data_IF_299855368261
#
_entry.id   IF_299855368261
#
_cell.length_a   1.000
_cell.length_b   1.000
_cell.length_c   1.000
_cell.angle_alpha   90.00
_cell.angle_beta   90.00
_cell.angle_gamma   90.00
#
_symmetry.space_group_name_H-M   'P 1'
#
loop_
_entity.id
_entity.type
_entity.pdbx_description
1 polymer ?
#
# COMPACT_ATOMS: atom_id res chain seq x y z
N UNK A 1 26.04 10.17 20.45
CA UNK A 1 25.27 11.27 20.50
C UNK A 1 23.91 10.16 21.19
N UNK A 2 23.53 11.20 22.14
CA UNK A 2 22.14 10.49 22.71
C UNK A 2 20.77 11.01 21.19
N UNK A 3 20.03 9.55 22.12
CA UNK A 3 18.77 9.74 20.81
C UNK A 3 17.59 9.97 22.25
N UNK A 4 18.00 11.47 21.93
CA UNK A 4 16.41 12.18 23.59
C UNK A 4 15.17 11.26 22.72
N UNK A 5 14.84 11.65 21.47
CA UNK A 5 13.92 10.74 21.07
C UNK A 5 13.55 9.38 22.21
N UNK A 6 14.14 8.81 21.83
CA UNK A 6 14.19 7.32 22.61
C UNK A 6 14.29 7.32 24.20
N UNK A 7 15.14 8.27 24.85
CA UNK A 7 15.01 8.49 26.05
C UNK A 7 13.59 8.99 26.56
N UNK A 8 13.09 9.94 25.95
CA UNK A 8 11.88 10.31 26.05
C UNK A 8 10.40 9.33 25.83
N UNK A 9 10.94 8.52 24.64
CA UNK A 9 10.13 6.97 24.54
C UNK A 9 9.83 6.34 25.92
N UNK A 10 11.07 5.84 25.91
CA UNK A 10 11.15 5.07 27.14
C UNK A 10 11.00 5.38 28.27
N UNK A 11 11.02 6.81 29.01
CA UNK A 11 10.37 7.64 29.80
C UNK A 11 8.94 7.18 30.10
N UNK A 12 8.42 7.45 28.92
CA UNK A 12 6.64 7.18 28.44
C UNK A 12 5.85 6.05 28.94
N UNK A 13 6.59 4.86 28.66
CA UNK A 13 6.29 3.72 28.36
C UNK A 13 6.43 3.44 29.94
N UNK A 14 7.34 3.52 30.55
CA UNK A 14 7.72 3.04 31.90
C UNK A 14 6.57 3.84 32.58
N UNK A 15 5.76 5.16 32.28
CA UNK A 15 4.81 5.61 32.98
C UNK A 15 3.77 4.70 32.51
N UNK A 16 3.15 4.11 31.44
CA UNK A 16 2.30 3.54 31.50
C UNK A 16 2.18 2.31 31.92
N UNK A 17 3.08 1.53 32.21
CA UNK A 17 3.65 0.41 32.88
C UNK A 17 3.22 0.83 33.98
N UNK A 18 3.39 1.56 34.74
CA UNK A 18 3.17 2.28 36.19
C UNK A 18 1.51 2.52 36.33
N UNK A 19 0.85 3.10 35.72
CA UNK A 19 -0.76 3.15 35.15
C UNK A 19 -1.07 1.57 35.26
N UNK A 20 -0.47 0.79 34.34
CA UNK A 20 -1.03 -0.58 34.01
C UNK A 20 -1.53 -1.09 35.21
N UNK A 21 -0.14 -1.31 36.42
CA UNK A 21 -0.20 -1.51 37.34
C UNK A 21 -1.06 -1.17 38.79
N UNK A 22 -1.11 -0.28 38.26
CA UNK A 22 -2.45 0.77 39.28
C UNK A 22 -3.78 0.96 39.12
N UNK A 23 -4.07 0.30 37.49
CA UNK A 23 -5.70 0.19 37.20
C UNK A 23 -5.95 -1.02 36.65
N UNK A 24 -6.47 -1.92 36.83
CA UNK A 24 -7.19 -3.39 36.56
C UNK A 24 -7.85 -3.20 35.65
N UNK A 25 -8.49 -2.20 35.39
CA UNK A 25 -10.18 -2.22 34.56
C UNK A 25 -9.87 -2.41 32.99
N UNK A 26 -10.34 -3.30 32.22
CA UNK A 26 -10.33 -3.77 30.90
C UNK A 26 -10.28 -1.99 30.13
N UNK A 27 -11.39 -1.57 30.24
CA UNK A 27 -10.94 -0.20 29.69
C UNK A 27 -10.17 0.67 29.22
N UNK A 28 -9.41 0.90 30.85
CA UNK A 28 -8.26 1.46 30.65
C UNK A 28 -6.99 1.01 30.46
N UNK A 29 -7.12 -0.32 30.44
CA UNK A 29 -5.92 -1.53 29.99
C UNK A 29 -5.58 -1.47 28.06
N UNK A 30 -7.33 -1.56 27.90
CA UNK A 30 -7.45 -0.82 26.07
C UNK A 30 -7.14 0.42 25.93
N UNK A 31 -7.25 1.57 26.63
CA UNK A 31 -6.55 2.84 26.17
C UNK A 31 -4.93 2.50 26.79
N UNK A 32 -4.46 2.06 27.87
CA UNK A 32 -2.49 1.60 27.88
C UNK A 32 -2.12 1.64 26.77
N UNK A 33 -2.55 0.37 26.36
CA UNK A 33 -2.55 -0.57 25.14
C UNK A 33 -2.22 0.50 23.57
N UNK A 34 -3.45 1.45 23.65
CA UNK A 34 -3.79 1.98 22.32
C UNK A 34 -2.44 2.99 22.35
N UNK A 35 -2.24 3.52 23.24
CA UNK A 35 -1.25 4.74 23.60
C UNK A 35 0.47 4.33 23.76
N UNK A 36 0.41 2.87 24.37
CA UNK A 36 1.67 2.28 24.31
C UNK A 36 1.98 1.83 22.21
N UNK A 37 1.18 1.05 21.93
CA UNK A 37 1.19 1.06 20.42
C UNK A 37 1.49 2.31 19.38
N UNK A 38 0.56 3.64 19.64
CA UNK A 38 0.97 5.03 19.32
C UNK A 38 2.29 5.23 19.50
N UNK A 39 3.19 4.74 20.58
CA UNK A 39 4.32 5.52 21.27
C UNK A 39 5.38 4.74 20.62
N UNK A 40 5.12 3.69 20.32
CA UNK A 40 6.55 2.37 19.60
C UNK A 40 6.14 2.45 18.35
N UNK A 41 5.31 2.98 17.57
CA UNK A 41 4.43 3.52 16.26
C UNK A 41 5.74 3.62 15.35
N UNK A 42 6.53 4.08 14.23
CA UNK A 42 7.26 4.56 13.80
C UNK A 42 6.84 5.55 13.22
N UNK A 43 7.66 6.43 13.87
CA UNK A 43 8.03 7.98 13.73
C UNK A 43 9.06 8.35 13.18
N UNK A 44 10.17 7.91 12.55
CA UNK A 44 10.97 8.00 11.50
C UNK A 44 11.01 7.16 10.10
N UNK A 45 10.85 8.48 9.08
CA UNK A 45 9.90 8.12 7.54
C UNK A 45 9.25 8.42 7.57
N UNK A 46 8.53 8.02 6.47
CA UNK A 46 7.06 8.47 6.00
C UNK A 46 5.94 7.89 7.07
N UNK A 47 5.51 8.81 7.29
CA UNK A 47 4.24 8.68 8.05
C UNK A 47 2.79 9.08 7.95
N UNK A 48 1.58 8.30 7.30
CA UNK A 48 0.26 8.97 6.79
C UNK A 48 -0.89 8.49 7.92
N UNK A 49 -1.99 8.58 7.59
CA UNK A 49 -2.94 8.33 8.61
C UNK A 49 -3.96 7.15 7.51
N UNK A 50 -3.86 6.06 8.30
CA UNK A 50 -4.08 5.05 7.95
C UNK A 50 -5.68 5.07 7.60
N UNK A 51 -6.28 4.42 6.51
CA UNK A 51 -7.95 4.78 6.02
C UNK A 51 -8.58 3.04 5.78
N UNK A 52 -9.50 2.77 6.96
CA UNK A 52 -10.29 1.33 6.22
C UNK A 52 -10.53 1.86 4.93
N UNK A 53 -10.84 0.45 4.36
CA UNK A 53 -11.66 0.66 3.19
C UNK A 53 -13.16 -0.31 3.07
N UNK A 54 -14.22 -0.02 2.43
CA UNK A 54 -14.74 -0.68 2.17
C UNK A 54 -14.95 -2.12 2.28
N UNK A 55 -14.20 -2.60 1.29
CA UNK A 55 -13.50 -4.16 1.09
C UNK A 55 -12.86 -4.68 2.20
N UNK A 56 -12.46 -3.70 3.54
CA UNK A 56 -11.60 -5.02 4.75
C UNK A 56 -12.62 -5.04 5.67
N UNK A 57 -13.75 -3.92 5.50
CA UNK A 57 -14.71 -4.53 6.55
C UNK A 57 -15.60 -5.60 5.92
N UNK A 58 -16.00 -5.92 4.41
CA UNK A 58 -16.59 -6.83 4.10
C UNK A 58 -16.29 -8.22 4.00
N UNK A 59 -14.60 -8.44 4.06
CA UNK A 59 -13.96 -9.38 4.51
C UNK A 59 -14.58 -10.24 5.23
N UNK A 60 -14.15 -9.39 6.43
CA UNK A 60 -14.40 -9.98 7.84
C UNK A 60 -15.63 -10.52 8.00
N UNK A 61 -16.96 -10.81 7.52
CA UNK A 61 -17.84 -11.32 7.43
C UNK A 61 -17.65 -11.95 5.68
N UNK A 62 -17.08 -11.76 4.57
CA UNK A 62 -17.30 -12.70 3.69
C UNK A 62 -16.17 -13.06 3.42
N UNK A 63 -16.14 -14.61 2.98
CA UNK A 63 -15.07 -14.72 1.94
C UNK A 63 -15.18 -14.49 0.29
N UNK A 64 -14.26 -13.14 -0.12
CA UNK A 64 -14.77 -13.52 -1.62
C UNK A 64 -13.83 -14.82 -2.57
N UNK A 65 -14.82 -15.09 -3.69
CA UNK A 65 -14.58 -16.21 -4.43
C UNK A 65 -14.42 -15.58 -6.03
N UNK A 66 -13.63 -16.31 -7.03
CA UNK A 66 -13.63 -15.92 -7.99
C UNK A 66 -15.16 -16.51 -8.92
N UNK A 67 -15.47 -16.00 -9.73
CA UNK A 67 -16.08 -16.80 -10.66
C UNK A 67 -15.84 -16.61 -11.88
N UNK A 68 -16.10 -17.43 -12.58
CA UNK A 68 -16.00 -17.23 -14.35
C UNK A 68 -16.78 -17.13 -14.80
N UNK A 69 -16.87 -16.87 -15.76
CA UNK A 69 -17.80 -15.72 -17.13
C UNK A 69 -17.84 -16.52 -18.08
N UNK A 70 -18.05 -17.74 -18.80
CA UNK A 70 -17.92 -17.90 -19.34
C UNK A 70 -18.53 -17.48 -20.73
N UNK A 71 -19.07 -16.54 -20.97
CA UNK A 71 -19.89 -15.61 -22.13
C UNK A 71 -18.78 -14.86 -22.43
N UNK A 72 -17.54 -14.24 -21.34
CA UNK A 72 -16.95 -13.00 -21.35
C UNK A 72 -15.14 -14.38 -22.26
N UNK A 73 -15.53 -15.57 -22.50
CA UNK A 73 -14.31 -16.27 -22.95
C UNK A 73 -14.00 -15.83 -24.16
N UNK A 74 -12.83 -15.67 -24.55
CA UNK A 74 -11.90 -15.20 -25.48
C UNK A 74 -11.13 -16.30 -26.11
N UNK A 75 -11.33 -16.96 -26.92
CA UNK A 75 -11.15 -18.39 -27.04
C UNK A 75 -9.99 -18.61 -28.58
N UNK A 76 -8.56 -18.22 -28.65
CA UNK A 76 -8.23 -18.05 -30.18
C UNK A 76 -7.96 -19.33 -30.49
N UNK A 77 -6.75 -20.28 -29.76
CA UNK A 77 -6.80 -21.76 -29.93
C UNK A 77 -6.88 -22.22 -28.57
N UNK A 78 -7.82 -23.51 -28.78
CA UNK A 78 -7.43 -24.47 -27.62
C UNK A 78 -6.64 -24.78 -26.83
N UNK A 79 -5.59 -25.36 -27.93
CA UNK A 79 -4.26 -26.14 -27.77
C UNK A 79 -3.29 -25.00 -26.47
N UNK A 80 -3.25 -23.83 -26.47
CA UNK A 80 -2.58 -22.74 -25.69
C UNK A 80 -2.61 -22.70 -24.31
N UNK A 81 -1.72 -21.98 -23.46
CA UNK A 81 -2.30 -22.14 -22.36
C UNK A 81 -3.07 -20.49 -22.26
N UNK A 82 -4.15 -20.34 -21.26
CA UNK A 82 -4.81 -19.25 -21.28
C UNK A 82 -4.44 -18.38 -20.21
N UNK A 83 -4.80 -17.33 -20.20
CA UNK A 83 -4.61 -15.99 -19.37
C UNK A 83 -5.77 -15.94 -18.76
N UNK A 84 -5.68 -15.19 -17.57
CA UNK A 84 -6.95 -14.64 -16.54
C UNK A 84 -7.34 -12.97 -16.74
N UNK A 85 -8.12 -12.60 -16.92
CA UNK A 85 -8.72 -11.22 -16.85
C UNK A 85 -9.84 -11.45 -15.68
N UNK A 86 -9.10 -10.58 -14.36
CA UNK A 86 -10.00 -10.45 -13.13
C UNK A 86 -10.50 -9.27 -13.34
N UNK A 87 -12.41 -8.86 -12.91
CA UNK A 87 -12.67 -7.97 -13.08
C UNK A 87 -13.17 -7.66 -11.63
N UNK A 88 -13.15 -6.69 -10.95
CA UNK A 88 -13.03 -6.29 -9.69
C UNK A 88 -12.70 -5.54 -9.14
N UNK A 89 -12.81 -5.22 -7.96
CA UNK A 89 -11.82 -4.07 -6.62
C UNK A 89 -10.28 -4.88 -6.90
N UNK A 90 -9.17 -4.00 -6.68
CA UNK A 90 -8.16 -4.69 -6.96
C UNK A 90 -7.46 -5.25 -5.47
N UNK A 91 -8.09 -4.40 -4.46
CA UNK A 91 -7.56 -5.30 -2.98
C UNK A 91 -7.88 -6.69 -2.58
N UNK A 92 -9.52 -6.57 -3.26
CA UNK A 92 -10.52 -8.06 -3.33
C UNK A 92 -9.71 -9.23 -3.78
N UNK A 93 -9.08 -9.06 -5.06
CA UNK A 93 -8.75 -9.61 -5.86
C UNK A 93 -6.98 -10.11 -5.75
N UNK A 94 -6.82 -9.40 -5.61
CA UNK A 94 -4.76 -9.44 -4.64
C UNK A 94 -4.79 -10.01 -3.53
N UNK A 95 -6.14 -9.89 -2.53
CA UNK A 95 -5.92 -10.82 -1.14
C UNK A 95 -6.07 -12.40 -1.93
N UNK A 96 -7.31 -12.44 -2.34
CA UNK A 96 -7.64 -13.88 -3.22
C UNK A 96 -5.90 -14.40 -3.82
N UNK A 97 -5.49 -13.79 -4.62
CA UNK A 97 -3.82 -13.86 -5.47
C UNK A 97 -3.17 -14.22 -4.19
N UNK A 98 -2.63 -13.95 -3.50
CA UNK A 98 -1.60 -13.93 -2.10
C UNK A 98 -1.88 -15.14 -1.68
N UNK A 99 -3.55 -16.01 -1.50
CA UNK A 99 -3.79 -17.41 -1.06
C UNK A 99 -3.00 -18.35 -2.30
N UNK A 100 -3.01 -17.90 -3.31
CA UNK A 100 -2.98 -18.61 -4.52
C UNK A 100 -1.54 -18.96 -5.07
N UNK A 101 -0.74 -17.78 -5.10
CA UNK A 101 0.35 -17.23 -6.09
C UNK A 101 1.09 -16.53 -5.13
N UNK A 102 1.32 -16.59 -3.67
CA UNK A 102 2.29 -15.59 -2.91
C UNK A 102 3.64 -16.49 -3.83
N UNK A 103 4.57 -15.60 -3.76
CA UNK A 103 5.70 -15.74 -4.30
C UNK A 103 5.92 -16.56 -5.93
N UNK A 104 5.20 -16.19 -6.38
CA UNK A 104 5.03 -16.75 -8.07
C UNK A 104 4.96 -16.01 -9.10
N UNK A 105 4.99 -14.97 -8.49
CA UNK A 105 4.94 -13.92 -9.92
C UNK A 105 6.41 -13.57 -10.32
N UNK A 106 6.88 -13.30 -11.72
CA UNK A 106 7.95 -12.63 -11.77
C UNK A 106 8.29 -11.17 -11.96
N UNK A 107 7.11 -10.61 -12.28
CA UNK A 107 6.83 -9.35 -12.89
C UNK A 107 5.70 -8.69 -12.62
N UNK A 108 5.31 -7.68 -12.02
CA UNK A 108 4.06 -6.97 -11.85
C UNK A 108 4.62 -5.50 -12.48
N UNK A 109 3.66 -4.85 -13.42
CA UNK A 109 3.74 -3.72 -13.49
C UNK A 109 2.09 -2.88 -13.61
N UNK A 110 2.47 -1.86 -12.99
CA UNK A 110 1.18 -1.19 -12.64
C UNK A 110 1.42 0.38 -12.96
N UNK A 111 0.08 1.42 -13.11
CA UNK A 111 -0.19 2.51 -13.75
C UNK A 111 -1.24 2.81 -12.30
N UNK A 112 -0.96 3.34 -11.08
CA UNK A 112 -2.10 3.42 -10.25
C UNK A 112 -2.41 4.73 -10.48
N UNK A 113 -3.61 5.31 -9.80
CA UNK A 113 -3.97 6.95 -10.10
C UNK A 113 -2.80 7.72 -9.50
N UNK A 114 -2.47 9.19 -9.89
CA UNK A 114 -1.54 9.75 -10.22
C UNK A 114 -1.49 11.11 -8.50
N UNK A 115 -3.06 11.18 -8.19
CA UNK A 115 -3.44 11.99 -6.86
C UNK A 115 -3.46 13.69 -7.84
N UNK A 116 -3.84 14.08 -9.09
CA UNK A 116 -3.56 15.32 -10.03
C UNK A 116 -4.45 15.91 -9.43
N UNK A 117 -5.11 15.53 -8.69
CA UNK A 117 -6.58 16.10 -8.17
C UNK A 117 -7.78 15.81 -9.31
N UNK A 118 -9.18 16.77 -9.33
CA UNK A 118 -10.19 16.64 -9.76
C UNK A 118 -10.03 15.51 -10.95
N UNK A 119 -11.18 14.02 -10.89
CA UNK A 119 -11.06 13.35 -11.39
C UNK A 119 -9.96 12.32 -12.06
N UNK A 120 -8.80 12.70 -10.56
CA UNK A 120 -7.60 11.37 -11.29
C UNK A 120 -7.61 10.09 -9.85
N UNK A 121 -8.09 10.48 -9.04
CA UNK A 121 -7.94 9.83 -7.50
C UNK A 121 -9.48 9.25 -6.66
N UNK A 122 -10.32 8.38 -6.82
CA UNK A 122 -11.58 8.03 -6.19
C UNK A 122 -10.99 7.14 -5.14
N UNK A 123 -11.19 7.76 -3.77
CA UNK A 123 -10.73 7.14 -2.51
C UNK A 123 -12.37 6.58 -1.94
N UNK A 124 -12.90 5.28 -1.73
CA UNK A 124 -13.99 5.24 -0.94
C UNK A 124 -15.00 5.39 -1.51
N UNK A 125 -15.29 5.65 -3.15
CA UNK A 125 -16.73 5.80 -3.95
C UNK A 125 -16.52 7.83 -4.00
N UNK A 126 -15.36 8.18 -3.03
CA UNK A 126 -15.49 9.71 -2.92
C UNK A 126 -14.11 10.04 -3.90
N UNK A 127 -14.12 11.32 -4.60
CA UNK A 127 -13.26 11.99 -5.54
C UNK A 127 -12.47 12.65 -4.18
N UNK A 128 -10.62 12.78 -4.09
CA UNK A 128 -10.09 13.07 -3.05
C UNK A 128 -9.79 14.63 -3.83
N UNK A 129 -10.37 15.92 -3.10
CA UNK A 129 -10.63 17.03 -3.48
C UNK A 129 -9.10 17.74 -3.44
N UNK A 130 -8.30 18.82 -4.20
CA UNK A 130 -7.57 19.24 -3.94
C UNK A 130 -6.71 19.82 -2.55
N UNK A 131 -7.72 20.29 -2.29
CA UNK A 131 -8.04 21.05 -1.05
C UNK A 131 -8.24 19.85 0.41
N UNK A 132 -8.39 19.28 0.33
CA UNK A 132 -8.25 17.48 0.73
C UNK A 132 -6.65 18.00 1.50
N UNK A 133 -7.03 18.05 3.23
CA UNK A 133 -5.39 18.35 3.67
C UNK A 133 -4.82 17.11 4.08
N UNK A 134 -5.58 15.80 3.72
CA UNK A 134 -5.54 14.08 4.12
C UNK A 134 -5.30 13.66 2.65
N UNK A 135 -4.95 14.21 1.35
CA UNK A 135 -4.71 13.42 0.12
C UNK A 135 -3.87 12.51 0.11
N UNK A 136 -2.67 12.78 0.10
CA UNK A 136 -1.57 11.98 0.36
C UNK A 136 -1.44 11.01 1.12
N UNK A 137 -1.97 11.46 2.39
CA UNK A 137 -2.61 10.18 3.36
C UNK A 137 -3.36 9.39 3.17
N UNK A 138 -4.63 9.61 2.33
CA UNK A 138 -5.44 8.55 1.90
C UNK A 138 -4.81 7.59 0.40
N UNK A 139 -3.74 8.43 -0.32
CA UNK A 139 -3.31 8.23 -1.23
C UNK A 139 -2.00 6.62 -0.94
N UNK A 140 -1.27 7.05 0.16
CA UNK A 140 -0.56 6.08 0.88
C UNK A 140 -1.09 5.06 1.32
N UNK A 141 -2.51 5.53 2.08
CA UNK A 141 -2.76 3.93 2.40
C UNK A 141 -3.57 3.39 1.92
N UNK A 142 -3.94 3.86 0.55
CA UNK A 142 -4.87 2.91 -0.16
C UNK A 142 -3.58 1.90 -1.26
N UNK A 143 -2.10 2.72 -1.27
CA UNK A 143 -1.05 2.08 -2.28
C UNK A 143 -0.48 1.28 -1.12
N UNK A 144 0.33 1.37 0.26
CA UNK A 144 0.31 0.77 1.03
C UNK A 144 -0.04 -0.75 1.54
N UNK A 145 -1.30 -0.95 1.02
CA UNK A 145 -2.26 -2.21 1.24
C UNK A 145 -1.96 -3.45 0.09
N UNK A 146 -1.97 -2.12 -1.18
CA UNK A 146 -1.83 -3.17 -2.52
C UNK A 146 -0.39 -3.07 -2.47
N UNK A 147 0.71 -2.71 -2.62
CA UNK A 147 2.23 -2.79 -2.86
C UNK A 147 2.73 -3.84 -1.56
N UNK A 148 2.08 -3.94 -0.44
CA UNK A 148 1.86 -4.75 0.40
C UNK A 148 2.02 -6.57 -0.19
N UNK A 149 0.87 -6.78 -0.68
CA UNK A 149 0.72 -7.51 -0.94
C UNK A 149 1.20 -8.14 -2.31
N UNK A 150 1.54 -7.00 -3.21
CA UNK A 150 2.07 -7.51 -4.26
C UNK A 150 3.79 -7.67 -4.08
N UNK A 151 4.25 -7.19 -3.13
CA UNK A 151 5.45 -7.72 -2.70
C UNK A 151 5.18 -9.43 -2.54
N UNK A 152 4.09 -9.54 -1.18
CA UNK A 152 4.32 -11.14 -1.18
C UNK A 152 3.72 -12.13 -2.35
N UNK A 153 3.84 -11.62 -3.72
CA UNK A 153 2.88 -12.56 -4.58
C UNK A 153 4.74 -12.48 -5.89
N UNK A 154 5.22 -11.39 -5.10
CA UNK A 154 6.60 -11.67 -6.25
C UNK A 154 7.51 -12.67 -5.65
N UNK A 155 8.01 -13.14 -6.72
CA UNK A 155 9.33 -14.77 -6.31
C UNK A 155 10.33 -13.95 -5.61
N UNK A 156 11.04 -14.67 -5.26
CA UNK A 156 12.68 -13.59 -4.83
C UNK A 156 13.45 -13.19 -6.21
N UNK A 157 13.66 -13.48 -6.85
CA UNK A 157 13.95 -12.77 -8.49
C UNK A 157 13.41 -11.69 -8.64
N UNK A 158 11.84 -11.49 -8.57
CA UNK A 158 10.75 -10.79 -8.88
C UNK A 158 11.15 -9.08 -8.74
N UNK A 159 10.57 -8.96 -9.92
CA UNK A 159 10.71 -6.98 -10.50
C UNK A 159 9.08 -6.50 -9.88
N UNK A 160 9.09 -5.12 -9.61
CA UNK A 160 7.84 -4.86 -9.87
C UNK A 160 8.01 -3.23 -10.45
N UNK A 161 7.59 -2.72 -11.51
CA UNK A 161 7.47 -1.18 -12.14
C UNK A 161 5.93 -0.38 -11.77
N UNK A 162 6.23 0.38 -11.20
CA UNK A 162 5.28 1.58 -10.99
C UNK A 162 5.43 2.71 -11.56
N UNK A 163 4.71 3.26 -12.56
CA UNK A 163 4.16 4.39 -13.35
C UNK A 163 3.71 5.76 -12.13
N UNK A 164 4.28 6.83 -12.38
CA UNK A 164 3.94 7.55 -11.50
C UNK A 164 4.40 8.92 -12.38
N UNK A 165 3.56 10.28 -11.59
CA UNK A 165 4.08 11.44 -12.31
C UNK A 165 5.16 11.82 -10.68
N UNK A 166 5.51 13.12 -10.89
CA UNK A 166 5.83 14.62 -9.95
C UNK A 166 4.95 14.37 -8.54
N UNK A 167 3.85 14.34 -8.57
CA UNK A 167 2.70 14.56 -7.19
C UNK A 167 3.17 13.59 -6.21
N UNK A 168 2.97 12.03 -7.03
CA UNK A 168 3.63 10.83 -5.66
C UNK A 168 4.90 10.29 -5.56
N UNK A 169 5.48 10.72 -6.27
CA UNK A 169 6.79 10.33 -6.95
C UNK A 169 7.70 9.95 -5.38
N UNK A 170 7.74 10.90 -4.58
CA UNK A 170 9.02 11.34 -3.46
C UNK A 170 7.90 10.08 -2.57
N UNK A 171 6.64 10.06 -2.56
CA UNK A 171 5.82 9.64 -1.17
C UNK A 171 5.93 7.96 -1.71
N UNK A 172 5.60 8.03 -3.09
CA UNK A 172 5.75 6.26 -3.54
C UNK A 172 7.05 6.04 -3.21
N UNK A 173 8.01 6.61 -3.62
CA UNK A 173 9.56 6.10 -3.82
C UNK A 173 9.92 5.89 -1.81
N UNK A 174 9.31 6.39 -0.81
CA UNK A 174 9.47 6.21 0.40
C UNK A 174 8.76 5.20 1.36
N UNK A 175 7.18 5.33 0.51
CA UNK A 175 6.65 3.86 0.47
C UNK A 175 7.29 2.38 0.26
N UNK A 176 7.67 2.79 -0.71
CA UNK A 176 8.44 1.53 -1.66
C UNK A 176 9.47 1.14 -0.75
N UNK A 177 10.54 2.28 -0.47
CA UNK A 177 11.87 1.47 1.02
C UNK A 177 11.05 1.12 2.12
N UNK A 178 10.28 1.46 2.04
CA UNK A 178 9.70 0.93 3.59
C UNK A 178 9.04 -0.52 3.15
N UNK A 179 8.64 -0.81 2.37
CA UNK A 179 7.73 -2.26 1.72
C UNK A 179 9.30 -3.12 1.11
N UNK A 180 9.63 -2.43 0.61
CA UNK A 180 10.59 -3.98 -0.61
C UNK A 180 12.06 -3.85 0.02
N UNK A 181 12.66 -2.73 0.91
CA UNK A 181 14.02 -1.63 1.16
C UNK A 181 14.44 -1.38 0.20
N UNK A 182 15.35 -0.12 0.89
CA UNK A 182 15.79 0.81 0.06
C UNK A 182 16.84 0.20 -0.89
N UNK A 183 17.60 -0.83 -0.35
CA UNK A 183 18.70 -1.89 -1.48
C UNK A 183 17.64 -2.35 -2.51
N UNK A 184 16.90 -2.43 -2.21
CA UNK A 184 15.99 -3.47 -3.61
C UNK A 184 15.60 -2.30 -4.78
N UNK A 185 15.76 -0.91 -4.24
CA UNK A 185 15.56 -0.05 -5.53
C UNK A 185 16.33 -0.16 -6.43
N UNK A 186 16.38 -0.54 -7.88
CA UNK A 186 17.25 -0.88 -8.66
C UNK A 186 17.52 0.08 -10.13
N UNK A 187 16.08 0.80 -9.98
CA UNK A 187 16.44 2.85 -10.06
C UNK A 187 14.90 3.10 -10.67
N UNK A 188 15.28 3.89 -11.23
CA UNK A 188 13.96 4.99 -11.63
C UNK A 188 14.32 5.13 -13.33
N UNK A 189 13.44 5.27 -13.62
CA UNK A 189 13.08 5.12 -15.86
C UNK A 189 12.45 6.69 -15.80
N UNK A 190 13.04 7.70 -16.52
CA UNK A 190 12.23 8.75 -16.94
C UNK A 190 12.15 8.65 -18.47
N UNK A 191 10.30 9.07 -18.32
CA UNK A 191 9.92 8.95 -19.54
C UNK A 191 9.77 10.17 -20.45
N UNK A 192 10.63 10.94 -20.74
CA UNK A 192 9.55 11.95 -21.44
C UNK A 192 8.63 12.20 -22.32
N UNK A 193 8.06 12.51 -21.81
CA UNK A 193 6.12 12.77 -23.28
C UNK A 193 6.63 13.54 -24.32
N UNK A 194 7.48 14.05 -24.65
CA UNK A 194 7.66 15.50 -25.71
C UNK A 194 6.78 15.82 -25.91
N UNK A 195 6.01 16.94 -24.85
CA UNK A 195 5.04 17.38 -24.73
C UNK A 195 5.41 19.04 -24.43
N UNK A 196 4.48 20.25 -24.53
CA UNK A 196 4.98 21.81 -24.37
C UNK A 196 5.26 21.92 -23.38
N UNK A 197 4.67 21.32 -22.20
CA UNK A 197 4.38 21.32 -20.74
C UNK A 197 6.19 20.34 -20.28
N UNK A 198 6.69 19.48 -20.45
CA UNK A 198 7.63 18.86 -20.45
C UNK A 198 7.65 18.04 -18.86
N UNK A 199 6.25 17.48 -18.93
CA UNK A 199 5.96 16.67 -18.66
C UNK A 199 6.27 15.18 -18.63
N UNK A 200 7.22 14.78 -17.14
CA UNK A 200 7.86 13.43 -17.61
C UNK A 200 7.11 12.37 -16.40
N UNK A 201 7.02 11.39 -16.86
CA UNK A 201 6.65 9.91 -16.01
C UNK A 201 8.17 9.47 -15.66
N UNK A 202 7.54 9.07 -14.00
CA UNK A 202 9.01 7.92 -13.77
C UNK A 202 8.11 6.54 -13.43
N UNK A 203 8.78 5.64 -13.96
CA UNK A 203 8.61 4.39 -13.53
C UNK A 203 9.81 3.89 -12.24
N UNK A 204 9.25 3.36 -11.02
CA UNK A 204 10.26 2.70 -10.11
C UNK A 204 10.66 1.69 -10.59
N UNK A 205 11.21 0.98 -10.32
CA UNK A 205 12.22 -0.44 -10.32
C UNK A 205 12.49 -0.89 -9.10
N UNK A 206 12.05 -1.85 -8.88
CA UNK A 206 12.43 -2.35 -7.25
C UNK A 206 12.69 -4.30 -7.99
N UNK A 207 13.31 -4.81 -6.60
CA UNK A 207 13.46 -6.15 -6.80
C UNK A 207 12.45 -6.48 -5.34
N UNK A 208 12.33 -7.65 -4.75
CA UNK A 208 12.36 -8.62 -4.17
C UNK A 208 13.16 -8.63 -2.81
#
# INVERSE_FOLDING_TARGET
MENLSKIKREHMLEFLNKLRDEHGDDDTIIAINEIESALTSKKYGLVWEEHIERVDEKIKTNVPVFTEVEEKEILADPSLSYNFLLEGDNLHSLYLLEKTHKGKVDVIYIDPPYNRGKDDFIYNDNYVDEEDNFKHSKWLSFMSKRLGIAYKLLNSDGVIFISIDDNEMSQLKMLCDSIFGDANCIGVIIQNKLNSKNEANCTIKLAT
#
